data_IF_023115726828
#
_entry.id   IF_023115726828
#
_cell.length_a   1.000
_cell.length_b   1.000
_cell.length_c   1.000
_cell.angle_alpha   90.00
_cell.angle_beta   90.00
_cell.angle_gamma   90.00
#
_symmetry.space_group_name_H-M   'P 1'
#
loop_
_entity.id
_entity.type
_entity.pdbx_description
1 polymer ?
#
# COMPACT_ATOMS: atom_id res chain seq x y z
N UNK A 1 -11.13 -17.40 23.43
CA UNK A 1 -10.54 -17.09 22.46
C UNK A 1 -11.03 -15.90 21.67
N UNK A 2 -9.67 -14.84 21.94
CA UNK A 2 -9.73 -13.46 22.03
C UNK A 2 -10.16 -13.22 20.44
N UNK A 3 -10.98 -12.43 19.97
CA UNK A 3 -11.96 -11.65 19.29
C UNK A 3 -10.73 -10.97 18.42
N UNK A 4 -10.26 -10.54 17.14
CA UNK A 4 -9.42 -9.71 16.54
C UNK A 4 -10.34 -8.75 16.58
N UNK A 5 -10.54 -8.05 17.40
CA UNK A 5 -11.38 -6.26 17.46
C UNK A 5 -11.15 -5.89 15.96
N UNK A 6 -9.93 -5.49 15.90
CA UNK A 6 -10.38 -4.88 14.31
C UNK A 6 -8.98 -5.25 13.72
N UNK A 7 -9.01 -4.91 12.58
CA UNK A 7 -8.05 -5.62 11.22
C UNK A 7 -7.43 -4.78 10.30
N UNK A 8 -6.16 -4.28 9.72
CA UNK A 8 -6.15 -3.23 8.97
C UNK A 8 -5.15 -4.03 7.92
N UNK A 9 -4.92 -4.18 6.62
CA UNK A 9 -3.87 -5.14 5.76
C UNK A 9 -3.24 -3.45 4.80
N UNK A 10 -2.18 -3.71 4.89
CA UNK A 10 -1.81 -3.18 3.70
C UNK A 10 -0.19 -3.73 2.64
N UNK A 11 -0.49 -3.68 1.32
CA UNK A 11 0.63 -4.42 0.46
C UNK A 11 1.60 -2.91 0.36
N UNK A 12 3.17 -3.25 0.52
CA UNK A 12 4.36 -2.34 0.17
C UNK A 12 5.20 -2.61 -0.39
N UNK A 13 5.58 -1.92 -1.33
CA UNK A 13 6.71 -2.28 -2.41
C UNK A 13 7.70 -0.81 -2.06
N UNK A 14 8.95 -1.74 -2.31
CA UNK A 14 10.07 -1.03 -2.00
C UNK A 14 11.19 -1.17 -2.84
N UNK A 15 11.84 -0.28 -3.44
CA UNK A 15 12.93 -0.06 -3.93
C UNK A 15 13.72 1.23 -4.89
N UNK A 16 15.19 1.46 -4.98
CA UNK A 16 15.64 2.64 -5.19
C UNK A 16 15.20 3.36 -6.19
N UNK A 17 14.63 2.98 -7.55
CA UNK A 17 14.20 2.72 -8.90
C UNK A 17 12.85 2.35 -8.84
N UNK A 18 12.48 2.16 -7.61
CA UNK A 18 10.86 2.15 -7.94
C UNK A 18 10.32 3.15 -8.70
N UNK A 19 9.51 2.85 -9.96
CA UNK A 19 8.78 3.89 -10.40
C UNK A 19 7.28 3.12 -9.75
N UNK A 20 5.88 4.57 -9.62
CA UNK A 20 4.99 4.59 -8.52
C UNK A 20 4.40 3.84 -9.90
N UNK A 21 4.13 4.44 -10.80
CA UNK A 21 3.28 4.18 -12.35
C UNK A 21 3.17 2.61 -12.62
N UNK A 22 4.60 2.33 -13.28
CA UNK A 22 4.95 1.33 -13.20
C UNK A 22 4.44 0.15 -11.99
N UNK A 23 4.54 0.04 -11.33
CA UNK A 23 4.26 -1.02 -10.22
C UNK A 23 2.40 -0.51 -10.12
N UNK A 24 2.10 0.62 -10.60
CA UNK A 24 0.29 0.51 -10.48
C UNK A 24 -0.02 0.37 -11.71
N UNK A 25 0.38 0.31 -12.80
CA UNK A 25 0.48 -0.03 -14.09
C UNK A 25 0.38 -1.99 -14.11
N UNK A 26 0.96 -2.27 -13.90
CA UNK A 26 1.42 -3.74 -13.54
C UNK A 26 0.41 -4.27 -12.33
N UNK A 27 -0.29 -3.80 -11.22
CA UNK A 27 -1.40 -4.11 -10.51
C UNK A 27 -2.25 -4.08 -10.83
N UNK A 28 -3.00 -2.85 -11.81
CA UNK A 28 -3.60 -2.76 -11.98
C UNK A 28 -4.45 -1.45 -11.12
N UNK A 29 -3.79 -1.21 -10.09
CA UNK A 29 -4.48 -0.68 -8.89
C UNK A 29 -3.82 1.21 -8.57
N UNK A 30 -4.65 1.72 -8.10
CA UNK A 30 -3.90 2.98 -7.31
C UNK A 30 -3.28 3.07 -6.29
N UNK A 31 -2.02 3.52 -6.03
CA UNK A 31 -2.04 3.06 -4.26
C UNK A 31 -2.42 4.37 -3.41
N UNK A 32 -2.77 3.77 -2.69
CA UNK A 32 -3.21 4.72 -1.05
C UNK A 32 -1.98 5.87 -0.68
N UNK A 33 -0.74 5.56 -0.82
CA UNK A 33 0.47 6.28 -1.11
C UNK A 33 1.64 5.58 -2.13
N UNK A 34 2.72 6.18 -2.11
CA UNK A 34 3.80 6.67 -3.03
C UNK A 34 5.05 7.73 -3.09
N UNK A 35 6.09 7.38 -3.46
CA UNK A 35 7.16 8.35 -3.40
C UNK A 35 8.24 7.65 -4.32
N UNK A 36 9.16 8.57 -5.12
CA UNK A 36 10.21 7.71 -5.84
C UNK A 36 11.01 8.43 -4.80
N UNK A 37 12.46 7.73 -4.83
CA UNK A 37 13.60 8.34 -3.84
C UNK A 37 13.90 9.56 -4.23
N UNK A 38 14.67 10.10 -3.11
CA UNK A 38 14.50 11.82 -3.63
C UNK A 38 13.44 12.72 -3.68
N UNK A 39 11.90 12.38 -4.22
CA UNK A 39 10.72 13.04 -3.91
C UNK A 39 10.74 13.10 -2.18
N UNK A 40 9.97 14.19 -2.44
CA UNK A 40 9.10 14.78 -1.07
C UNK A 40 8.21 13.69 -0.96
N UNK A 41 7.75 13.49 0.39
CA UNK A 41 7.17 12.35 0.68
C UNK A 41 5.74 13.12 0.54
N UNK A 42 4.77 12.51 -0.14
CA UNK A 42 3.34 13.59 -0.22
C UNK A 42 2.46 13.64 0.78
N UNK A 43 3.21 13.21 2.11
CA UNK A 43 2.43 13.65 3.47
C UNK A 43 3.58 13.42 4.58
N UNK A 44 4.43 13.97 4.62
CA UNK A 44 5.61 14.15 5.08
C UNK A 44 5.61 15.38 5.60
N UNK A 45 4.93 16.26 6.89
CA UNK A 45 5.37 17.21 7.66
C UNK A 45 6.28 17.51 7.90
N UNK A 46 7.47 16.46 8.14
CA UNK A 46 8.76 16.96 7.57
C UNK A 46 9.35 16.43 6.42
N UNK A 47 9.32 17.68 5.40
CA UNK A 47 10.55 16.98 4.36
C UNK A 47 11.27 16.75 4.48
N UNK A 48 11.35 15.38 4.12
CA UNK A 48 12.59 14.95 4.71
C UNK A 48 12.37 14.39 3.04
N UNK A 49 13.08 14.11 2.18
CA UNK A 49 13.07 13.17 1.07
C UNK A 49 13.28 11.41 1.20
N UNK A 50 12.45 10.91 0.69
CA UNK A 50 12.14 9.74 0.28
C UNK A 50 13.50 9.12 0.72
N UNK A 51 14.22 8.14 1.38
CA UNK A 51 15.36 8.26 1.55
C UNK A 51 15.51 6.37 0.22
N UNK A 52 14.40 5.89 -0.14
CA UNK A 52 13.85 4.79 -0.95
C UNK A 52 12.52 5.15 -1.54
N UNK A 53 12.29 4.70 -2.93
CA UNK A 53 11.02 4.57 -3.56
C UNK A 53 10.18 3.47 -2.75
N UNK A 54 8.68 4.11 -2.67
CA UNK A 54 7.72 3.09 -1.39
C UNK A 54 6.46 3.42 -2.90
N UNK A 55 6.06 2.33 -2.56
CA UNK A 55 4.22 1.98 -3.31
C UNK A 55 3.60 1.13 -2.11
N UNK A 56 2.29 2.06 -1.55
CA UNK A 56 1.31 1.66 -0.71
C UNK A 56 0.06 1.66 -0.65
N UNK A 57 -0.36 0.12 -0.88
CA UNK A 57 -2.07 -0.12 -0.90
C UNK A 57 -2.56 -0.15 1.00
N UNK A 58 -3.37 0.47 1.71
CA UNK A 58 -3.71 -0.09 2.58
C UNK A 58 -5.60 0.10 2.28
N UNK A 59 -5.45 -0.89 3.30
CA UNK A 59 -7.14 -1.40 3.20
C UNK A 59 -7.59 -0.54 4.73
N UNK A 60 -8.73 -0.12 4.69
CA UNK A 60 -9.58 0.10 5.29
C UNK A 60 -9.89 -0.64 6.52
N UNK A 61 -9.76 0.12 7.41
CA UNK A 61 -9.69 -0.81 9.33
C UNK A 61 -10.87 -1.24 9.57
N UNK A 62 -11.26 -2.05 9.54
CA UNK A 62 -12.50 -3.19 10.00
C UNK A 62 -12.86 -3.84 11.11
N UNK A 63 -13.87 -3.42 11.88
CA UNK A 63 -14.24 -3.92 13.01
C UNK A 63 -15.60 -4.49 12.36
N UNK A 64 -16.36 -5.97 13.19
CA UNK A 64 -15.21 -7.15 13.85
C UNK A 64 -13.79 -6.99 13.02
N UNK A 65 -12.81 -8.00 12.97
CA UNK A 65 -11.76 -7.64 12.42
C UNK A 65 -12.02 -9.00 11.58
N UNK A 66 -11.40 -8.17 9.80
CA UNK A 66 -11.42 -9.39 9.02
C UNK A 66 -10.23 -9.40 7.91
N UNK A 67 -9.29 -10.30 8.43
CA UNK A 67 -7.96 -10.64 8.04
C UNK A 67 -7.97 -10.98 6.75
N UNK A 68 -8.75 -12.65 6.46
CA UNK A 68 -8.99 -12.77 5.71
C UNK A 68 -9.36 -12.20 4.55
N UNK A 69 -10.39 -11.02 4.49
CA UNK A 69 -11.09 -10.48 3.92
C UNK A 69 -10.58 -9.41 2.97
N UNK A 70 -9.38 -8.38 3.67
CA UNK A 70 -8.69 -7.63 3.61
C UNK A 70 -7.52 -8.12 2.74
N UNK A 71 -6.90 -9.62 2.88
CA UNK A 71 -6.18 -10.25 2.09
C UNK A 71 -6.31 -10.74 0.68
N UNK A 72 -8.03 -10.85 0.40
CA UNK A 72 -8.69 -10.98 -0.36
C UNK A 72 -8.90 -10.13 -1.18
N UNK A 73 -8.87 -9.05 -0.28
CA UNK A 73 -9.19 -7.45 -1.42
C UNK A 73 -8.33 -7.08 -2.39
N UNK A 74 -6.98 -7.08 -1.11
CA UNK A 74 -5.99 -7.55 -2.21
C UNK A 74 -5.30 -7.79 -2.98
N UNK A 75 -5.64 -9.32 -3.04
CA UNK A 75 -5.42 -10.17 -4.11
C UNK A 75 -6.49 -10.19 -5.47
N UNK A 76 -7.73 -9.63 -5.42
CA UNK A 76 -8.95 -9.33 -6.26
C UNK A 76 -8.59 -8.61 -7.42
N UNK A 77 -7.65 -7.53 -7.00
CA UNK A 77 -6.88 -6.63 -7.76
C UNK A 77 -5.98 -7.07 -8.76
N UNK A 78 -5.08 -8.51 -8.68
CA UNK A 78 -4.38 -9.46 -9.34
C UNK A 78 -4.99 -9.44 -10.41
N UNK A 79 -6.44 -9.24 -10.94
CA UNK A 79 -7.07 -10.28 -11.96
C UNK A 79 -6.38 -9.33 -12.94
N UNK A 80 -5.02 -10.33 -13.67
CA UNK A 80 -4.39 -10.12 -15.00
C UNK A 80 -5.85 -10.06 -15.77
N UNK A 81 -5.77 -8.97 -16.51
CA UNK A 81 -6.82 -8.99 -18.30
C UNK A 81 -5.91 -9.73 -19.26
#
# INVERSE_FOLDING_TARGET
MAKVGTTSAALRIFGDDLDPEEISLALGIKPTRWARKSELGIRSQNKKPARTGFWQLTTDVREPGNLNGQIKHCYQWYRVT
#
